data_IF_666589143989
#
_entry.id   IF_666589143989
#
_cell.length_a   1.000
_cell.length_b   1.000
_cell.length_c   1.000
_cell.angle_alpha   90.00
_cell.angle_beta   90.00
_cell.angle_gamma   90.00
#
_symmetry.space_group_name_H-M   'P 1'
#
loop_
_entity.id
_entity.type
_entity.pdbx_description
1 polymer ?
#
# COMPACT_ATOMS: atom_id res chain seq x y z
N UNK A 1 21.24 29.91 -9.67
CA UNK A 1 22.09 29.06 -8.72
C UNK A 1 20.79 27.45 -8.96
N UNK A 2 21.64 26.94 -8.94
CA UNK A 2 20.68 25.32 -9.44
C UNK A 2 20.54 24.28 -8.49
N UNK A 3 21.00 24.87 -7.02
CA UNK A 3 20.71 23.94 -5.92
C UNK A 3 19.73 24.50 -5.37
N UNK A 4 19.20 25.91 -5.86
CA UNK A 4 17.85 26.44 -4.65
C UNK A 4 16.38 25.35 -5.25
N UNK A 5 16.62 25.34 -6.91
CA UNK A 5 15.20 24.53 -7.57
C UNK A 5 15.18 22.69 -7.25
N UNK A 6 16.63 22.68 -6.85
CA UNK A 6 16.44 20.93 -6.29
C UNK A 6 15.41 20.65 -4.87
N UNK A 7 16.19 21.55 -4.21
CA UNK A 7 15.54 21.72 -2.87
C UNK A 7 13.99 21.80 -2.73
N UNK A 8 13.44 22.91 -3.73
CA UNK A 8 12.05 23.59 -3.93
C UNK A 8 11.32 22.58 -4.58
N UNK A 9 11.85 21.70 -5.43
CA UNK A 9 10.72 20.61 -6.13
C UNK A 9 11.10 19.32 -4.63
N UNK A 10 11.88 19.50 -4.33
CA UNK A 10 11.96 17.99 -3.52
C UNK A 10 10.98 18.21 -1.99
N UNK A 11 10.86 19.80 -1.88
CA UNK A 11 10.08 20.00 -0.43
C UNK A 11 8.57 20.46 -1.06
N UNK A 12 8.11 20.33 -2.65
CA UNK A 12 6.66 20.16 -3.36
C UNK A 12 6.73 18.30 -3.37
N UNK A 13 7.32 17.86 -3.26
CA UNK A 13 7.34 16.64 -3.75
C UNK A 13 6.52 15.88 -2.81
N UNK A 14 7.26 16.49 -1.49
CA UNK A 14 6.99 15.99 0.38
C UNK A 14 5.88 16.47 0.49
N UNK A 15 4.87 17.52 0.13
CA UNK A 15 4.19 18.09 0.19
C UNK A 15 2.71 17.44 -0.12
N UNK A 16 3.29 17.17 -1.76
CA UNK A 16 2.36 16.26 -2.79
C UNK A 16 1.79 15.21 -2.10
N UNK A 17 3.01 13.96 -1.59
CA UNK A 17 2.52 13.09 -0.42
C UNK A 17 1.75 13.14 0.42
N UNK A 18 2.24 14.19 1.00
CA UNK A 18 1.02 14.64 2.17
C UNK A 18 -0.38 14.93 2.06
N UNK A 19 -0.35 15.29 1.27
CA UNK A 19 -2.49 15.76 0.46
C UNK A 19 -2.80 14.29 0.24
N UNK A 20 -1.57 13.50 -0.69
CA UNK A 20 -2.53 12.79 -0.98
C UNK A 20 -2.43 11.69 -0.06
N UNK A 21 -1.68 11.33 0.71
CA UNK A 21 -1.97 10.87 1.88
C UNK A 21 -3.41 11.01 2.89
N UNK A 22 -3.14 12.91 2.95
CA UNK A 22 -4.91 12.86 3.44
C UNK A 22 -5.66 12.53 3.15
N UNK A 23 -5.98 12.22 1.36
CA UNK A 23 -6.64 12.23 0.20
C UNK A 23 -7.04 10.93 0.42
N UNK A 24 -6.33 9.70 0.77
CA UNK A 24 -6.69 8.55 1.21
C UNK A 24 -7.40 8.01 1.94
N UNK A 25 -6.88 8.83 3.62
CA UNK A 25 -7.32 8.66 4.92
C UNK A 25 -8.51 9.05 4.45
N UNK A 26 -9.07 9.71 4.30
CA UNK A 26 -10.63 10.87 4.25
C UNK A 26 -10.98 9.68 3.20
N UNK A 27 -10.97 9.15 1.71
CA UNK A 27 -11.52 8.00 1.37
C UNK A 27 -11.39 6.58 1.78
N UNK A 28 -10.89 6.50 3.01
CA UNK A 28 -10.48 4.97 3.52
C UNK A 28 -9.96 4.27 2.68
N UNK A 29 -9.00 4.38 1.66
CA UNK A 29 -8.54 3.93 0.99
C UNK A 29 -7.27 2.42 1.67
N UNK A 30 -6.86 2.90 2.99
CA UNK A 30 -5.76 1.83 3.81
C UNK A 30 -4.66 2.31 3.32
N UNK A 31 -3.94 3.28 2.35
CA UNK A 31 -2.77 2.86 1.79
C UNK A 31 -1.98 3.93 3.23
N UNK A 32 -1.15 3.32 3.36
CA UNK A 32 0.48 3.79 4.86
C UNK A 32 0.97 4.67 3.48
N UNK A 33 1.38 6.07 4.03
CA UNK A 33 2.62 6.25 3.24
C UNK A 33 3.38 5.96 2.80
N UNK A 34 4.44 5.22 2.76
CA UNK A 34 4.85 3.78 2.34
C UNK A 34 4.24 3.42 0.69
N UNK A 35 3.79 2.79 0.92
CA UNK A 35 2.44 2.01 -0.23
C UNK A 35 1.85 3.64 -1.22
N UNK A 36 1.88 4.26 -0.85
CA UNK A 36 1.36 5.59 -1.50
C UNK A 36 2.19 5.75 -2.23
N UNK A 37 4.02 6.21 -1.77
CA UNK A 37 4.93 6.36 -2.56
C UNK A 37 5.34 5.69 -4.16
N UNK A 38 5.09 4.11 -3.13
CA UNK A 38 5.31 3.42 -3.82
C UNK A 38 4.42 3.24 -5.27
N UNK A 39 3.34 3.47 -5.41
CA UNK A 39 1.93 3.69 -5.84
C UNK A 39 2.23 4.59 -6.89
N UNK A 40 2.62 6.37 -6.38
CA UNK A 40 3.10 7.50 -6.89
C UNK A 40 4.38 7.08 -8.17
N UNK A 41 5.28 6.49 -7.86
CA UNK A 41 6.48 6.28 -8.94
C UNK A 41 6.08 5.30 -9.63
N UNK A 42 5.35 4.27 -9.18
CA UNK A 42 4.56 3.22 -10.54
C UNK A 42 3.90 4.23 -11.30
N UNK A 43 2.95 4.97 -11.00
CA UNK A 43 2.33 5.69 -12.05
C UNK A 43 3.25 6.80 -12.98
N UNK A 44 3.88 7.30 -12.27
CA UNK A 44 5.23 8.12 -12.59
C UNK A 44 5.72 7.77 -13.72
N UNK A 45 6.31 6.14 -13.81
CA UNK A 45 6.73 5.42 -14.61
C UNK A 45 6.34 4.59 -15.56
N UNK A 46 4.63 5.83 -16.11
CA UNK A 46 3.67 5.20 -16.84
C UNK A 46 2.89 3.89 -16.38
N UNK A 47 2.53 3.40 -15.17
CA UNK A 47 1.98 2.09 -14.73
C UNK A 47 0.63 2.56 -14.66
N UNK A 48 -0.43 2.00 -15.35
CA UNK A 48 -1.91 2.43 -15.88
C UNK A 48 -2.58 2.26 -13.96
N UNK A 49 -2.80 3.31 -13.23
CA UNK A 49 -3.32 3.40 -11.72
C UNK A 49 -4.87 2.71 -11.52
N UNK A 50 -5.57 2.56 -13.00
CA UNK A 50 -6.91 1.16 -12.68
C UNK A 50 -6.13 -0.28 -12.58
N UNK A 51 -5.51 -0.59 -13.17
CA UNK A 51 -4.45 -1.91 -13.14
C UNK A 51 -4.02 -2.38 -11.49
N UNK A 52 -3.01 -0.90 -11.36
CA UNK A 52 -2.39 -0.74 -9.71
C UNK A 52 -3.34 -1.23 -8.62
N UNK A 53 -4.67 -0.20 -9.24
CA UNK A 53 -5.60 -0.39 -8.14
C UNK A 53 -5.87 -2.05 -7.70
N UNK A 54 -6.12 -2.64 -9.14
CA UNK A 54 -6.83 -4.02 -8.89
C UNK A 54 -5.77 -4.89 -8.30
N UNK A 55 -4.69 -5.03 -9.10
CA UNK A 55 -3.40 -5.76 -8.07
C UNK A 55 -2.96 -5.37 -6.93
N UNK A 56 -3.42 -4.32 -6.21
CA UNK A 56 -3.60 -3.99 -4.79
C UNK A 56 -4.60 -4.44 -4.45
N UNK A 57 -5.68 -4.33 -4.42
CA UNK A 57 -6.85 -5.17 -3.96
C UNK A 57 -6.67 -6.97 -4.01
N UNK A 58 -6.22 -7.72 -4.84
CA UNK A 58 -5.92 -8.63 -4.86
C UNK A 58 -4.59 -9.39 -3.84
N UNK A 59 -3.54 -9.02 -3.88
CA UNK A 59 -2.61 -9.04 -3.15
C UNK A 59 -3.35 -8.70 -1.41
N UNK A 60 -4.03 -8.10 -1.32
CA UNK A 60 -4.58 -7.73 0.05
C UNK A 60 -5.59 -8.73 0.80
N UNK A 61 -6.43 -9.50 -0.45
CA UNK A 61 -6.88 -10.56 -0.85
C UNK A 61 -6.59 -11.60 -0.12
N UNK A 62 -5.07 -12.26 -1.13
CA UNK A 62 -4.53 -13.47 -0.76
C UNK A 62 -3.57 -13.03 0.60
N UNK A 63 -3.53 -12.32 0.94
CA UNK A 63 -2.53 -11.90 2.42
C UNK A 63 -3.84 -12.32 3.59
N UNK A 64 -5.03 -12.10 3.52
CA UNK A 64 -6.11 -12.23 4.29
C UNK A 64 -6.32 -13.57 4.04
N UNK A 65 -6.74 -14.23 2.76
CA UNK A 65 -7.12 -15.52 2.82
C UNK A 65 -5.70 -16.36 3.25
N UNK A 66 -4.54 -16.02 3.25
CA UNK A 66 -3.48 -17.06 3.83
C UNK A 66 -3.65 -16.98 5.36
N UNK A 67 -3.77 -16.14 5.71
CA UNK A 67 -3.88 -15.71 7.34
C UNK A 67 -5.11 -16.14 7.83
N UNK A 68 -6.39 -16.27 7.62
CA UNK A 68 -7.39 -16.98 8.04
C UNK A 68 -6.83 -18.96 7.49
N UNK A 69 -6.39 -19.09 7.13
CA UNK A 69 -5.81 -20.75 6.03
C UNK A 69 -5.10 -20.66 7.73
N UNK A 70 -4.54 -20.09 7.72
CA UNK A 70 -2.88 -20.24 9.04
C UNK A 70 -3.54 -20.63 9.94
N UNK A 71 -4.40 -19.56 11.12
CA UNK A 71 -5.44 -19.89 12.29
C UNK A 71 -5.73 -20.74 12.16
N UNK A 72 -6.63 -21.33 10.93
CA UNK A 72 -7.98 -22.43 11.39
C UNK A 72 -6.97 -23.89 11.52
N UNK A 73 -5.41 -23.69 10.86
CA UNK A 73 -4.80 -24.66 11.07
C UNK A 73 -4.25 -24.87 12.23
N UNK A 74 -4.33 -24.15 13.36
CA UNK A 74 -3.47 -23.94 14.57
C UNK A 74 -4.91 -24.22 15.42
N UNK A 75 -6.04 -24.56 15.37
CA UNK A 75 -7.16 -24.70 15.99
C UNK A 75 -7.70 -25.90 16.28
N UNK A 76 -6.69 -27.15 15.35
CA UNK A 76 -6.83 -28.82 15.36
C UNK A 76 -6.79 -28.84 16.60
N UNK A 77 -7.62 -29.88 17.28
CA UNK A 77 -7.77 -30.59 18.74
C UNK A 77 -6.47 -31.58 18.26
N UNK A 78 -5.93 -31.99 19.41
CA UNK A 78 -4.87 -32.79 19.40
C UNK A 78 -5.49 -34.71 19.56
N UNK A 79 -4.95 -35.19 18.93
CA UNK A 79 -5.19 -36.55 19.05
C UNK A 79 -5.21 -37.19 20.16
N UNK A 80 -6.50 -37.51 20.76
CA UNK A 80 -6.66 -38.07 22.23
C UNK A 80 -6.20 -39.37 22.03
N UNK A 81 -4.91 -39.66 22.57
CA UNK A 81 -4.38 -40.84 22.53
C UNK A 81 -5.20 -42.01 23.14
N UNK A 82 -5.48 -43.13 22.51
CA UNK A 82 -6.09 -44.24 23.18
C UNK A 82 -5.67 -44.76 24.13
#
# INVERSE_FOLDING_TARGET
MPSDERSEKQAAAQQAVDILHEISTILNCHLDRRSLSICISMIENGVNPEALATAVKELRGEVQQTQIEATSSANAPAPRRR
#
